data_IF_132653617296
#
_entry.id   IF_132653617296
#
_cell.length_a   1.000
_cell.length_b   1.000
_cell.length_c   1.000
_cell.angle_alpha   90.00
_cell.angle_beta   90.00
_cell.angle_gamma   90.00
#
_symmetry.space_group_name_H-M   'P 1'
#
loop_
_entity.id
_entity.type
_entity.pdbx_description
1 polymer ?
#
# COMPACT_ATOMS: atom_id res chain seq x y z
N UNK A 1 15.93 15.76 6.19
CA UNK A 1 15.13 16.46 5.55
C UNK A 1 14.76 17.66 6.72
N UNK A 2 14.48 17.97 7.94
CA UNK A 2 14.22 18.96 8.51
C UNK A 2 15.53 20.20 8.71
N UNK A 3 16.73 19.53 8.36
CA UNK A 3 18.02 20.59 8.61
C UNK A 3 18.33 21.28 7.20
N UNK A 4 17.60 21.17 6.15
CA UNK A 4 17.74 21.32 4.79
C UNK A 4 16.65 21.20 3.99
N UNK A 5 16.23 21.91 3.52
CA UNK A 5 14.38 22.29 2.49
C UNK A 5 14.91 21.74 0.91
N UNK A 6 15.97 21.41 0.25
CA UNK A 6 16.43 20.65 -1.05
C UNK A 6 16.30 19.42 -0.75
N UNK A 7 16.67 18.96 0.54
CA UNK A 7 17.09 17.48 0.90
C UNK A 7 15.29 16.97 0.70
N UNK A 8 14.92 17.68 1.36
CA UNK A 8 13.50 17.76 1.83
C UNK A 8 12.66 17.63 0.77
N UNK A 9 12.62 18.48 -0.28
CA UNK A 9 12.04 18.37 -1.42
C UNK A 9 12.48 16.63 -2.14
N UNK A 10 13.38 16.63 -2.25
CA UNK A 10 13.97 15.53 -2.92
C UNK A 10 13.25 14.21 -2.38
N UNK A 11 13.13 13.97 -0.93
CA UNK A 11 13.02 13.06 -0.12
C UNK A 11 11.50 12.82 -0.12
N UNK A 12 10.60 14.02 -0.01
CA UNK A 12 9.43 13.81 0.67
C UNK A 12 8.51 12.75 -0.26
N UNK A 13 8.42 12.15 -1.73
CA UNK A 13 7.88 11.31 -2.07
C UNK A 13 8.50 9.90 -1.67
N UNK A 14 9.56 9.42 -1.40
CA UNK A 14 10.11 8.46 -0.86
C UNK A 14 9.59 7.92 0.73
N UNK A 15 10.17 9.41 1.76
CA UNK A 15 9.52 9.40 2.62
C UNK A 15 7.92 9.10 2.98
N UNK A 16 7.25 9.55 2.43
CA UNK A 16 5.77 9.36 2.46
C UNK A 16 5.35 8.17 2.42
N UNK A 17 6.24 7.18 1.12
CA UNK A 17 5.37 5.74 0.47
C UNK A 17 6.05 5.21 2.05
N UNK A 18 7.65 4.98 2.18
CA UNK A 18 8.15 4.45 3.16
C UNK A 18 6.84 4.52 4.49
N UNK A 19 6.96 6.12 5.02
CA UNK A 19 5.83 5.95 6.23
C UNK A 19 4.73 5.64 6.19
N UNK A 20 4.34 5.74 4.96
CA UNK A 20 2.38 4.98 4.72
C UNK A 20 2.81 3.53 5.13
N UNK A 21 3.64 2.38 4.41
CA UNK A 21 4.22 1.25 4.18
C UNK A 21 4.17 0.90 6.16
N UNK A 22 5.08 1.72 6.41
CA UNK A 22 5.44 1.63 8.35
C UNK A 22 4.08 1.43 8.45
N UNK A 23 3.44 2.56 8.79
CA UNK A 23 2.22 2.73 9.74
C UNK A 23 1.59 1.38 9.47
N UNK A 24 0.84 1.31 8.04
CA UNK A 24 0.35 0.21 7.28
C UNK A 24 1.01 -1.41 8.09
N UNK A 25 1.56 -1.88 8.30
CA UNK A 25 2.40 -2.60 9.26
C UNK A 25 2.19 -2.91 10.74
N UNK A 26 2.06 -1.47 11.31
CA UNK A 26 1.72 -1.78 13.06
C UNK A 26 0.75 -1.94 12.55
N UNK A 27 -0.18 -1.33 12.19
CA UNK A 27 -1.74 -1.30 12.09
C UNK A 27 -2.22 -2.78 12.07
N UNK A 28 -1.60 -3.34 10.83
CA UNK A 28 -2.39 -5.01 10.30
C UNK A 28 -1.69 -5.65 11.43
N UNK A 29 -0.64 -5.44 11.84
CA UNK A 29 -0.45 -6.53 12.90
C UNK A 29 -0.75 -6.40 14.49
N UNK A 30 -1.46 -5.44 14.72
CA UNK A 30 -2.11 -5.29 16.05
C UNK A 30 -3.40 -5.38 15.74
N UNK A 31 -3.96 -5.42 14.60
CA UNK A 31 -5.83 -5.70 14.21
C UNK A 31 -5.48 -7.07 14.08
N UNK A 32 -4.75 -7.86 13.70
CA UNK A 32 -4.94 -9.54 13.56
C UNK A 32 -4.54 -10.09 15.09
N UNK A 33 -4.15 -9.34 15.84
CA UNK A 33 -3.69 -10.11 17.20
C UNK A 33 -5.06 -9.38 17.80
N UNK A 34 -5.60 -8.04 17.72
CA UNK A 34 -6.65 -7.98 18.35
C UNK A 34 -8.18 -8.59 18.13
N UNK A 35 -7.73 -9.07 16.62
CA UNK A 35 -9.28 -10.23 15.99
C UNK A 35 -8.68 -11.53 16.35
N UNK A 36 -7.97 -12.17 16.65
CA UNK A 36 -7.77 -13.71 16.83
C UNK A 36 -7.84 -13.84 15.44
N UNK A 37 -7.52 -13.52 14.20
CA UNK A 37 -7.55 -14.00 13.05
C UNK A 37 -6.78 -15.47 12.78
N UNK A 38 -5.55 -15.29 13.67
CA UNK A 38 -5.30 -16.85 13.24
C UNK A 38 -5.85 -17.37 14.10
N UNK A 39 -6.62 -17.99 15.37
CA UNK A 39 -7.71 -18.12 15.68
C UNK A 39 -8.96 -18.73 14.61
N UNK A 40 -9.65 -17.83 14.36
CA UNK A 40 -10.81 -17.38 13.05
C UNK A 40 -10.42 -18.36 11.74
N UNK A 41 -9.11 -18.60 11.26
CA UNK A 41 -8.65 -19.04 10.57
C UNK A 41 -8.28 -20.25 10.52
N UNK A 42 -7.69 -20.69 11.69
CA UNK A 42 -7.70 -22.56 12.09
C UNK A 42 -8.59 -22.79 12.06
N UNK A 43 -9.76 -22.12 13.01
CA UNK A 43 -11.34 -22.49 13.06
C UNK A 43 -11.96 -23.17 12.17
N UNK A 44 -11.74 -22.43 10.53
CA UNK A 44 -11.77 -22.58 9.22
C UNK A 44 -11.24 -23.81 8.71
N UNK A 45 -9.96 -23.67 8.90
CA UNK A 45 -9.18 -25.21 8.31
C UNK A 45 -9.85 -26.25 8.72
N UNK A 46 -10.08 -26.22 10.81
CA UNK A 46 -10.55 -27.63 11.62
C UNK A 46 -12.20 -28.19 10.46
N UNK A 47 -12.78 -26.87 10.56
CA UNK A 47 -14.10 -27.22 10.12
C UNK A 47 -13.58 -27.83 8.63
N UNK A 48 -12.87 -26.91 7.63
CA UNK A 48 -12.76 -27.85 6.44
C UNK A 48 -12.42 -29.47 6.54
N UNK A 49 -11.04 -29.72 7.54
CA UNK A 49 -10.26 -30.80 7.05
C UNK A 49 -11.83 -31.98 7.43
N UNK A 50 -12.90 -31.65 8.99
CA UNK A 50 -13.80 -32.28 9.28
C UNK A 50 -14.75 -32.61 7.87
N UNK A 51 -14.87 -31.36 7.54
CA UNK A 51 -15.76 -31.47 6.07
C UNK A 51 -15.11 -32.66 5.13
N UNK A 52 -14.08 -32.64 4.85
CA UNK A 52 -13.26 -33.26 3.90
C UNK A 52 -12.96 -34.80 4.08
N UNK A 53 -12.99 -35.10 5.42
CA UNK A 53 -13.05 -36.46 6.40
C UNK A 53 -14.15 -37.02 5.93
N UNK A 54 -15.70 -36.60 6.18
CA UNK A 54 -16.72 -36.96 6.03
C UNK A 54 -17.22 -37.52 4.93
N UNK A 55 -16.18 -37.22 4.04
CA UNK A 55 -16.30 -38.04 2.58
C UNK A 55 -15.32 -38.51 2.01
N UNK A 56 -15.49 -40.20 1.15
CA UNK A 56 -14.06 -40.39 0.92
C UNK A 56 -13.95 -39.73 -0.67
N UNK A 57 -14.70 -39.33 -1.61
CA UNK A 57 -14.59 -38.35 -2.87
C UNK A 57 -13.78 -37.46 -2.06
N UNK A 58 -14.66 -36.88 -1.12
CA UNK A 58 -13.86 -35.30 -0.68
C UNK A 58 -12.38 -35.30 -0.30
N UNK A 59 -11.77 -36.25 0.32
CA UNK A 59 -10.51 -36.99 0.95
C UNK A 59 -9.59 -37.02 -0.40
N UNK A 60 -10.22 -37.89 -1.31
CA UNK A 60 -9.41 -38.07 -2.28
C UNK A 60 -8.78 -37.00 -3.38
N UNK A 61 -9.54 -35.76 -3.03
CA UNK A 61 -9.36 -34.42 -3.83
C UNK A 61 -8.98 -33.64 -3.08
N UNK A 62 -9.29 -33.45 -1.76
CA UNK A 62 -9.00 -32.40 -0.72
C UNK A 62 -7.83 -32.77 0.25
N UNK A 63 -7.88 -33.89 0.62
CA UNK A 63 -7.08 -34.07 2.04
C UNK A 63 -5.52 -33.43 1.82
N UNK A 64 -5.09 -33.60 0.97
CA UNK A 64 -3.26 -33.19 0.62
C UNK A 64 -3.74 -31.82 0.71
N UNK A 65 -4.55 -30.82 0.50
CA UNK A 65 -4.24 -29.27 0.53
C UNK A 65 -3.96 -28.39 1.51
N UNK A 66 -4.32 -28.88 2.89
CA UNK A 66 -3.63 -28.21 3.76
C UNK A 66 -2.10 -28.45 4.26
N UNK A 67 -2.14 -30.07 3.62
CA UNK A 67 -0.55 -30.47 3.91
C UNK A 67 0.59 -29.84 3.07
N UNK A 68 0.45 -30.08 1.57
CA UNK A 68 0.88 -29.07 0.57
C UNK A 68 1.61 -27.70 1.00
N UNK A 69 0.12 -27.37 1.27
CA UNK A 69 0.46 -25.60 2.16
C UNK A 69 1.37 -25.82 3.18
N UNK A 70 1.29 -26.50 4.21
CA UNK A 70 1.76 -26.43 5.38
C UNK A 70 3.36 -26.68 5.08
N UNK A 71 3.63 -27.65 4.17
CA UNK A 71 5.34 -27.91 3.74
C UNK A 71 5.96 -26.65 2.90
N UNK A 72 5.42 -26.20 2.15
CA UNK A 72 5.00 -24.95 1.55
C UNK A 72 6.71 -24.19 2.96
N UNK A 73 5.12 -23.57 3.93
CA UNK A 73 5.39 -22.59 5.27
C UNK A 73 6.65 -23.33 5.82
N UNK A 74 6.85 -24.73 5.97
CA UNK A 74 8.09 -24.95 7.06
C UNK A 74 9.51 -25.17 6.14
N UNK A 75 9.55 -25.54 4.81
CA UNK A 75 10.59 -25.15 3.73
C UNK A 75 10.78 -23.48 4.08
N UNK A 76 9.85 -22.45 4.48
CA UNK A 76 10.37 -20.87 4.26
C UNK A 76 10.57 -20.66 5.46
N UNK A 77 9.98 -21.06 6.46
CA UNK A 77 10.05 -20.44 8.01
C UNK A 77 11.68 -20.00 8.37
N UNK A 78 12.60 -21.03 8.07
CA UNK A 78 13.98 -20.17 8.32
C UNK A 78 14.52 -19.29 7.83
N UNK A 79 14.08 -19.05 6.09
CA UNK A 79 14.43 -17.85 5.21
C UNK A 79 13.83 -16.60 5.23
N UNK A 80 12.43 -16.79 5.46
CA UNK A 80 11.63 -15.50 5.64
C UNK A 80 12.03 -14.29 5.66
N UNK A 81 12.78 -14.00 7.13
CA UNK A 81 13.40 -13.30 7.82
C UNK A 81 14.42 -12.23 6.95
N UNK A 82 15.25 -13.65 6.24
CA UNK A 82 16.38 -13.21 5.10
C UNK A 82 15.57 -12.42 3.75
N UNK A 83 14.66 -12.90 3.74
CA UNK A 83 14.26 -12.79 2.12
C UNK A 83 13.73 -11.09 2.49
N UNK A 84 13.15 -11.34 3.40
CA UNK A 84 12.28 -9.62 4.01
C UNK A 84 13.79 -8.35 3.93
N UNK A 85 14.75 -8.89 4.38
CA UNK A 85 15.97 -7.79 4.75
C UNK A 85 16.23 -8.15 3.30
N UNK A 86 16.76 -8.63 2.54
CA UNK A 86 17.15 -9.00 0.91
C UNK A 86 16.82 -8.02 -0.28
N UNK A 87 15.12 -7.52 0.42
CA UNK A 87 14.67 -6.76 -0.44
C UNK A 87 14.87 -5.09 0.54
N UNK A 88 14.10 -5.12 1.56
CA UNK A 88 13.60 -4.05 2.22
C UNK A 88 15.15 -3.17 3.24
N UNK A 89 16.22 -4.07 3.34
CA UNK A 89 17.25 -3.44 3.63
C UNK A 89 18.48 -3.22 2.81
N UNK A 90 18.36 -4.58 1.75
CA UNK A 90 19.36 -4.79 0.84
C UNK A 90 18.75 -4.14 -0.26
N UNK A 91 17.91 -4.41 -1.01
CA UNK A 91 17.45 -4.84 -2.53
C UNK A 91 16.98 -2.86 -2.63
N UNK A 92 16.25 -2.51 -1.83
CA UNK A 92 15.91 -0.84 -1.80
C UNK A 92 15.73 -0.62 -0.62
N UNK A 93 16.55 -0.51 0.30
CA UNK A 93 16.85 0.02 1.34
C UNK A 93 17.31 1.43 0.94
N UNK A 94 18.46 1.17 0.50
CA UNK A 94 18.97 2.26 -0.17
C UNK A 94 18.90 3.26 -1.20
N UNK A 95 18.86 4.08 -1.78
CA UNK A 95 18.40 4.57 -3.19
C UNK A 95 19.58 3.95 -4.37
N UNK A 96 21.01 4.14 -3.79
CA UNK A 96 22.16 3.37 -4.44
C UNK A 96 22.01 1.94 -5.41
N UNK A 97 21.51 1.09 -4.07
CA UNK A 97 21.51 -0.73 -4.70
C UNK A 97 20.75 -0.85 -5.52
N UNK A 98 19.41 -0.44 -5.63
CA UNK A 98 18.45 -0.91 -6.88
C UNK A 98 18.82 -0.13 -8.18
N UNK A 99 19.53 0.89 -8.07
CA UNK A 99 20.03 2.09 -8.99
C UNK A 99 21.39 1.05 -9.50
N UNK A 100 22.03 0.70 -8.55
CA UNK A 100 23.18 0.17 -9.59
C UNK A 100 22.77 -1.39 -9.91
N UNK A 101 22.01 -1.87 -9.27
CA UNK A 101 21.56 -3.34 -10.09
C UNK A 101 20.99 -2.77 -11.54
N UNK A 102 19.93 -2.11 -11.54
CA UNK A 102 19.58 -1.45 -12.95
C UNK A 102 20.45 -0.76 -13.49
N UNK A 103 21.56 -0.96 -13.11
CA UNK A 103 22.59 -0.27 -14.21
C UNK A 103 23.39 -1.63 -14.71
N UNK A 104 23.46 -2.46 -13.83
CA UNK A 104 24.66 -3.52 -14.24
C UNK A 104 23.64 -4.52 -15.02
N UNK A 105 22.46 -4.75 -15.32
CA UNK A 105 21.52 -4.95 -15.97
C UNK A 105 21.60 -4.55 -17.43
N UNK A 106 21.64 -3.11 -17.60
CA UNK A 106 21.69 -2.46 -18.89
C UNK A 106 23.59 -2.53 -19.36
N UNK A 107 24.57 -2.58 -18.53
CA UNK A 107 25.63 -2.82 -18.56
C UNK A 107 26.15 -4.11 -19.43
N UNK A 108 25.29 -5.17 -18.64
CA UNK A 108 25.79 -6.86 -18.88
C UNK A 108 24.98 -6.88 -20.90
N UNK A 109 23.81 -6.32 -20.82
CA UNK A 109 22.99 -5.92 -21.94
C UNK A 109 23.67 -5.00 -23.46
N UNK A 110 24.36 -4.47 -22.76
CA UNK A 110 26.14 -3.81 -23.33
C UNK A 110 26.66 -4.43 -23.87
N UNK A 111 27.18 -5.20 -23.14
CA UNK A 111 28.72 -6.07 -23.53
C UNK A 111 28.32 -6.76 -23.88
N UNK A 112 26.98 -7.51 -24.35
CA UNK A 112 26.67 -8.74 -25.32
C UNK A 112 26.15 -8.02 -26.95
N UNK A 113 26.22 -6.75 -26.86
CA UNK A 113 26.21 -6.19 -28.48
C UNK A 113 27.67 -6.57 -29.13
N UNK A 114 27.48 -6.56 -30.61
CA UNK A 114 28.50 -7.00 -31.51
C UNK A 114 29.44 -5.80 -31.64
N UNK A 115 28.32 -4.51 -31.97
CA UNK A 115 28.87 -3.38 -32.65
C UNK A 115 29.32 -2.43 -31.29
N UNK A 116 30.20 -1.82 -31.49
CA UNK A 116 30.73 -0.37 -30.36
C UNK A 116 29.39 0.36 -30.75
N UNK A 117 28.48 0.91 -31.89
CA UNK A 117 27.30 1.51 -31.87
C UNK A 117 25.97 1.18 -31.09
N UNK A 118 26.23 -0.27 -31.06
CA UNK A 118 25.04 -1.06 -30.39
C UNK A 118 25.22 -1.08 -28.92
N UNK A 119 26.65 -0.85 -28.29
CA UNK A 119 27.10 -1.16 -27.26
C UNK A 119 26.69 0.34 -26.37
N UNK A 120 27.12 1.61 -27.42
CA UNK A 120 27.14 2.99 -26.77
C UNK A 120 25.47 3.25 -26.49
N UNK A 121 24.76 2.48 -27.78
CA UNK A 121 23.33 2.91 -27.85
C UNK A 121 22.38 2.28 -26.60
N UNK A 122 22.93 0.62 -26.24
CA UNK A 122 22.35 0.13 -25.02
C UNK A 122 22.63 1.07 -23.68
N UNK A 123 24.14 1.36 -23.35
CA UNK A 123 24.59 2.23 -22.37
C UNK A 123 23.51 4.26 -22.06
N UNK A 124 23.72 4.16 -23.35
CA UNK A 124 22.63 5.83 -23.38
C UNK A 124 21.40 5.73 -23.08
N UNK A 125 20.75 4.11 -23.24
CA UNK A 125 19.22 4.43 -22.95
C UNK A 125 19.15 4.55 -21.36
N UNK A 126 19.90 3.96 -20.38
CA UNK A 126 20.12 4.46 -19.52
C UNK A 126 20.24 5.69 -18.66
N UNK A 127 20.39 6.66 -19.90
CA UNK A 127 20.31 8.17 -19.35
C UNK A 127 18.81 8.71 -18.44
N UNK A 128 17.92 7.95 -19.57
CA UNK A 128 16.49 8.90 -18.63
C UNK A 128 16.05 8.29 -17.18
N UNK A 129 16.72 7.36 -17.03
CA UNK A 129 16.74 6.41 -15.31
C UNK A 129 17.67 7.05 -14.82
N UNK A 130 18.90 7.65 -15.08
CA UNK A 130 19.83 7.96 -14.49
C UNK A 130 19.14 9.48 -14.01
N UNK A 131 18.82 10.23 -15.32
CA UNK A 131 17.89 11.94 -14.93
C UNK A 131 17.19 11.67 -13.90
N UNK A 132 16.20 10.66 -13.90
CA UNK A 132 15.02 10.54 -12.79
C UNK A 132 15.47 10.49 -11.33
N UNK A 133 16.73 9.50 -11.56
CA UNK A 133 17.60 8.96 -10.48
C UNK A 133 18.37 10.00 -9.38
N UNK A 134 19.01 11.02 -10.19
CA UNK A 134 20.02 11.84 -9.82
C UNK A 134 19.17 13.10 -9.77
N UNK A 135 17.55 13.47 -9.80
CA UNK A 135 17.06 14.55 -9.69
C UNK A 135 16.48 14.36 -8.30
N UNK A 136 16.23 13.13 -7.60
CA UNK A 136 15.66 13.24 -6.49
C UNK A 136 16.84 12.67 -5.21
N UNK A 137 18.17 12.23 -5.60
CA UNK A 137 19.22 11.91 -5.05
C UNK A 137 19.96 12.91 -4.36
N UNK A 138 20.11 12.54 -3.19
CA UNK A 138 21.29 13.05 -1.94
C UNK A 138 22.36 12.49 -1.65
N UNK A 139 23.44 12.39 -1.89
CA UNK A 139 24.22 10.89 -1.92
C UNK A 139 25.10 11.22 -0.24
N UNK A 140 24.71 12.32 0.19
CA UNK A 140 25.30 12.12 1.70
C UNK A 140 24.24 11.46 2.50
N UNK A 141 22.70 11.85 2.38
CA UNK A 141 22.01 11.38 2.99
C UNK A 141 21.93 9.91 2.61
N UNK A 142 22.33 9.28 1.32
CA UNK A 142 22.08 8.02 0.68
C UNK A 142 22.96 6.95 1.84
N UNK A 143 24.30 8.08 1.89
CA UNK A 143 25.70 7.45 2.30
C UNK A 143 25.12 6.71 3.78
N UNK A 144 24.78 7.43 4.50
CA UNK A 144 23.94 7.35 5.93
C UNK A 144 23.03 6.29 5.88
N UNK A 145 22.16 6.21 5.52
CA UNK A 145 20.82 5.09 5.26
C UNK A 145 21.50 3.79 4.51
N UNK A 146 22.44 3.57 3.49
CA UNK A 146 22.83 2.64 3.69
C UNK A 146 23.82 2.28 4.43
N UNK A 147 24.51 3.04 5.29
CA UNK A 147 25.48 2.36 6.34
C UNK A 147 24.44 2.20 7.32
N UNK A 148 23.31 2.50 7.98
CA UNK A 148 22.83 2.10 8.63
C UNK A 148 21.75 0.46 7.93
N UNK A 149 21.32 0.60 6.55
CA UNK A 149 20.67 -0.59 6.46
C UNK A 149 21.81 -2.08 6.56
N UNK A 150 22.79 -1.51 5.73
CA UNK A 150 24.10 -2.58 6.44
C UNK A 150 24.32 -3.32 7.67
N UNK A 151 24.51 -2.25 8.72
CA UNK A 151 24.19 -2.57 10.06
C UNK A 151 23.22 -3.47 10.65
N UNK A 152 21.67 -3.01 10.59
CA UNK A 152 20.77 -3.70 10.50
C UNK A 152 20.84 -5.10 9.91
N UNK A 153 21.13 -5.16 8.70
CA UNK A 153 21.22 -6.56 8.39
C UNK A 153 21.74 -7.58 8.95
N UNK A 154 23.08 -7.14 8.89
CA UNK A 154 24.46 -7.89 9.62
C UNK A 154 24.28 -8.56 11.23
N UNK A 155 23.23 -7.18 12.00
CA UNK A 155 23.01 -7.51 13.09
C UNK A 155 21.17 -8.73 13.40
N UNK A 156 20.89 -8.59 12.21
CA UNK A 156 19.20 -9.28 12.56
C UNK A 156 19.32 -10.56 11.44
N UNK A 157 20.28 -10.99 10.54
CA UNK A 157 20.45 -12.02 9.66
C UNK A 157 21.27 -12.99 10.90
N UNK A 158 21.04 -14.27 10.70
CA UNK A 158 22.31 -15.23 10.73
C UNK A 158 23.17 -15.06 9.78
N UNK A 159 24.61 -16.02 10.16
CA UNK A 159 25.66 -15.32 9.41
C UNK A 159 25.82 -16.47 7.94
N UNK A 160 24.88 -17.46 7.99
CA UNK A 160 24.88 -18.01 6.74
C UNK A 160 24.07 -17.66 5.64
N UNK A 161 22.87 -16.70 6.44
CA UNK A 161 22.23 -16.00 4.92
C UNK A 161 22.84 -15.15 4.93
N UNK A 162 23.81 -14.59 4.93
CA UNK A 162 23.92 -12.98 4.61
C UNK A 162 25.02 -12.90 3.32
N UNK A 163 24.02 -11.90 2.35
CA UNK A 163 24.70 -12.12 1.41
C UNK A 163 26.33 -11.86 1.11
N UNK A 164 26.94 -12.10 0.07
CA UNK A 164 28.13 -12.52 -0.52
C UNK A 164 29.09 -10.85 -0.09
N UNK A 165 28.22 -9.84 -0.26
CA UNK A 165 28.92 -8.91 0.67
C UNK A 165 29.60 -8.56 1.66
N UNK A 166 29.17 -9.17 2.78
CA UNK A 166 29.62 -9.41 4.47
C UNK A 166 30.82 -9.85 3.88
N UNK A 167 30.99 -11.06 3.31
CA UNK A 167 32.77 -11.57 3.48
C UNK A 167 33.32 -10.78 3.06
N UNK A 168 32.85 -9.97 1.59
CA UNK A 168 33.97 -8.74 1.39
C UNK A 168 34.32 -7.73 2.40
N UNK A 169 33.25 -7.28 3.07
CA UNK A 169 33.24 -6.64 3.79
C UNK A 169 34.14 -6.86 5.33
N UNK A 170 34.18 -8.37 5.66
CA UNK A 170 34.50 -8.86 6.76
C UNK A 170 36.25 -9.29 6.44
N UNK A 171 36.96 -9.46 5.26
CA UNK A 171 37.90 -9.72 4.38
C UNK A 171 38.69 -8.38 4.20
N UNK A 172 37.92 -6.89 3.29
CA UNK A 172 38.65 -6.54 2.79
C UNK A 172 38.44 -5.03 3.88
N UNK A 173 37.57 -4.50 5.06
CA UNK A 173 37.20 -3.78 5.40
C UNK A 173 37.49 -4.63 7.00
N UNK A 174 37.88 -5.63 7.59
CA UNK A 174 38.02 -6.18 8.70
C UNK A 174 36.50 -5.65 9.69
N UNK A 175 35.36 -6.24 8.69
CA UNK A 175 34.14 -6.03 9.31
C UNK A 175 33.39 -4.55 9.58
N UNK A 176 34.25 -3.75 9.61
CA UNK A 176 33.77 -2.19 9.41
C UNK A 176 33.25 -1.63 8.42
N UNK A 177 31.29 -1.92 8.61
CA UNK A 177 30.62 -1.30 7.61
C UNK A 177 30.85 0.24 7.13
N UNK A 178 31.36 1.13 8.30
CA UNK A 178 31.80 2.31 7.83
C UNK A 178 32.73 2.77 7.04
N UNK A 179 33.35 1.92 6.92
CA UNK A 179 35.13 1.76 6.28
C UNK A 179 34.02 1.33 4.66
N UNK A 180 33.74 0.63 4.65
CA UNK A 180 33.36 -0.06 3.51
C UNK A 180 32.21 1.04 2.72
N UNK A 181 31.50 1.67 3.41
CA UNK A 181 30.47 2.25 2.67
C UNK A 181 31.32 3.69 2.10
N UNK A 182 31.91 4.18 3.19
CA UNK A 182 32.86 5.61 3.08
C UNK A 182 33.56 4.78 1.76
N UNK A 183 34.42 3.94 1.29
CA UNK A 183 35.42 3.65 0.46
C UNK A 183 34.36 3.80 -0.76
N UNK A 184 32.97 3.33 -0.91
CA UNK A 184 32.31 3.02 -2.14
C UNK A 184 31.63 4.43 -2.15
N UNK A 185 31.17 5.02 -1.86
CA UNK A 185 30.51 6.54 -1.68
C UNK A 185 32.01 7.49 -2.93
N UNK A 186 33.23 7.28 -2.06
CA UNK A 186 34.64 7.91 -2.85
C UNK A 186 34.38 7.18 -4.20
N UNK A 187 34.77 6.02 -4.49
CA UNK A 187 35.20 5.28 -5.54
C UNK A 187 34.27 5.25 -6.52
N UNK A 188 33.15 4.54 -6.08
CA UNK A 188 32.02 3.97 -6.86
C UNK A 188 31.78 5.45 -8.40
N UNK A 189 31.37 4.90 -9.33
CA UNK A 189 31.10 5.59 -10.40
C UNK A 189 29.71 5.92 -10.66
N UNK A 190 28.80 4.77 -9.59
CA UNK A 190 27.48 5.06 -9.68
C UNK A 190 26.77 6.43 -8.83
N UNK A 191 27.65 6.41 -7.71
CA UNK A 191 27.09 7.70 -6.81
C UNK A 191 26.90 9.01 -7.44
N UNK A 192 27.66 9.15 -8.79
CA UNK A 192 27.64 10.87 -9.07
C UNK A 192 27.28 10.82 -10.49
N UNK A 193 26.70 11.49 -10.97
CA UNK A 193 26.29 11.98 -12.37
C UNK A 193 26.87 11.74 -13.18
N UNK A 194 28.24 13.28 -13.25
CA UNK A 194 29.33 13.03 -13.90
C UNK A 194 30.52 11.96 -14.00
N UNK A 195 30.37 11.35 -12.70
CA UNK A 195 31.21 10.22 -12.76
C UNK A 195 30.37 8.91 -13.82
N UNK A 196 29.06 8.61 -13.33
CA UNK A 196 28.61 7.47 -14.23
C UNK A 196 28.57 7.88 -16.11
N UNK A 197 28.06 9.49 -16.30
CA UNK A 197 28.33 9.68 -17.56
C UNK A 197 29.62 9.33 -18.16
N UNK A 198 30.86 9.85 -17.70
CA UNK A 198 31.94 9.45 -18.00
C UNK A 198 32.37 7.99 -17.92
N UNK A 199 31.88 7.11 -17.62
CA UNK A 199 31.81 5.51 -17.60
C UNK A 199 31.35 4.78 -18.37
N UNK A 200 29.88 5.53 -18.62
CA UNK A 200 29.29 5.04 -19.80
C UNK A 200 29.40 5.77 -21.47
N UNK A 201 30.63 6.93 -21.27
CA UNK A 201 31.25 7.20 -22.26
C UNK A 201 32.36 6.51 -22.71
N UNK A 202 32.98 5.80 -22.13
CA UNK A 202 33.94 4.99 -22.05
C UNK A 202 34.36 4.05 -20.89
N UNK A 203 33.25 2.69 -21.11
CA UNK A 203 33.19 1.79 -20.28
C UNK A 203 34.29 0.78 -20.38
N UNK A 204 34.84 0.48 -18.85
CA UNK A 204 35.83 -0.23 -18.76
C UNK A 204 35.77 -1.50 -17.73
N UNK A 205 35.50 -2.70 -18.38
CA UNK A 205 35.17 -4.13 -17.62
C UNK A 205 36.34 -4.11 -16.31
N UNK A 206 37.19 -3.47 -16.24
CA UNK A 206 37.81 -3.53 -15.30
C UNK A 206 37.46 -3.00 -13.95
N UNK A 207 37.33 -1.87 -14.90
CA UNK A 207 36.54 -0.59 -13.59
C UNK A 207 35.03 -1.22 -13.09
N UNK A 208 34.37 -1.58 -14.09
CA UNK A 208 33.21 -2.59 -13.59
C UNK A 208 33.34 -3.18 -12.17
N UNK A 209 34.70 -4.10 -13.04
CA UNK A 209 34.64 -5.56 -11.82
C UNK A 209 35.01 -4.80 -10.31
N UNK A 210 35.45 -4.32 -10.71
CA UNK A 210 36.17 -3.61 -9.00
C UNK A 210 35.22 -2.26 -8.78
N UNK A 211 34.00 -2.34 -8.56
CA UNK A 211 33.28 -1.23 -8.61
C UNK A 211 32.95 -1.74 -7.18
N UNK A 212 32.36 -1.13 -6.17
CA UNK A 212 31.98 -1.41 -4.80
C UNK A 212 30.51 -1.22 -5.13
N UNK A 213 29.52 -0.27 -5.78
CA UNK A 213 28.42 -0.15 -5.71
C UNK A 213 27.42 -1.21 -6.85
N UNK A 214 28.77 -1.84 -7.87
CA UNK A 214 28.39 -2.64 -8.46
C UNK A 214 28.14 -3.82 -7.78
N UNK A 215 29.44 -4.43 -7.02
CA UNK A 215 29.34 -5.51 -6.10
C UNK A 215 28.41 -5.75 -5.31
N UNK A 216 28.22 -4.69 -4.32
CA UNK A 216 26.72 -4.23 -3.53
C UNK A 216 25.90 -4.80 -3.84
N UNK A 217 24.96 -4.10 -5.06
CA UNK A 217 24.29 -4.19 -6.04
C UNK A 217 23.97 -5.80 -6.40
N UNK A 218 24.81 -6.54 -7.43
CA UNK A 218 24.72 -7.61 -7.49
C UNK A 218 24.36 -8.76 -6.28
N UNK A 219 24.95 -8.95 -5.42
CA UNK A 219 25.46 -9.35 -4.30
C UNK A 219 23.79 -9.27 -3.48
N UNK A 220 22.98 -7.78 -3.33
CA UNK A 220 21.87 -8.05 -2.69
C UNK A 220 21.01 -8.43 -3.39
N UNK A 221 20.74 -7.96 -4.98
CA UNK A 221 19.94 -8.77 -5.69
C UNK A 221 20.43 -10.43 -5.82
N UNK A 222 21.48 -10.92 -5.81
CA UNK A 222 21.54 -11.94 -5.51
C UNK A 222 20.86 -12.85 -4.62
N UNK A 223 20.90 -12.64 -3.58
CA UNK A 223 20.35 -12.51 -2.22
C UNK A 223 18.81 -12.72 -2.61
N UNK A 224 18.10 -11.15 -2.72
CA UNK A 224 16.68 -11.22 -3.10
C UNK A 224 16.02 -12.35 -4.17
N UNK A 225 16.98 -12.62 -5.00
CA UNK A 225 16.80 -13.71 -6.38
C UNK A 225 16.31 -15.25 -5.67
N UNK A 226 17.34 -15.47 -5.12
CA UNK A 226 17.23 -16.37 -3.93
C UNK A 226 15.79 -16.61 -3.59
N UNK A 227 15.42 -15.70 -2.87
CA UNK A 227 13.87 -15.97 -2.21
C UNK A 227 12.99 -16.18 -3.02
N UNK A 228 12.92 -16.18 -4.34
CA UNK A 228 11.86 -16.75 -5.21
C UNK A 228 12.05 -18.08 -6.18
N UNK A 229 13.10 -18.91 -5.03
CA UNK A 229 13.04 -19.85 -5.54
C UNK A 229 12.71 -20.97 -4.26
N UNK A 230 11.60 -21.64 -4.34
CA UNK A 230 10.87 -22.77 -3.81
C UNK A 230 10.92 -23.88 -3.98
N UNK A 231 11.02 -24.98 -4.11
CA UNK A 231 11.24 -26.77 -4.29
C UNK A 231 9.41 -26.83 -4.65
N UNK A 232 8.47 -26.23 -3.07
CA UNK A 232 7.43 -26.52 -2.47
C UNK A 232 6.45 -25.25 -3.19
N UNK A 233 6.93 -24.44 -4.11
CA UNK A 233 5.79 -23.81 -4.81
C UNK A 233 4.79 -24.12 -5.65
N UNK A 234 4.80 -25.09 -6.18
CA UNK A 234 4.36 -25.36 -6.95
C UNK A 234 3.30 -26.25 -6.50
N UNK A 235 3.54 -26.90 -5.25
CA UNK A 235 2.41 -28.23 -4.35
C UNK A 235 1.49 -26.69 -3.31
N UNK A 236 2.22 -25.31 -3.06
CA UNK A 236 1.53 -24.83 -2.05
C UNK A 236 0.55 -24.04 -3.14
N UNK A 237 0.79 -23.49 -4.46
CA UNK A 237 -0.16 -23.17 -5.33
C UNK A 237 -1.60 -24.34 -5.74
N UNK A 238 -1.07 -25.59 -6.04
CA UNK A 238 -1.94 -26.59 -6.06
C UNK A 238 -2.68 -26.59 -4.71
N UNK A 239 -2.26 -26.74 -3.14
CA UNK A 239 -2.86 -27.01 -2.15
C UNK A 239 -3.84 -26.09 -1.83
N UNK A 240 -3.38 -24.23 -2.32
CA UNK A 240 -4.48 -23.50 -2.28
C UNK A 240 -5.37 -23.36 -3.39
N UNK A 241 -5.36 -23.81 -4.31
CA UNK A 241 -6.27 -23.73 -5.39
C UNK A 241 -7.32 -24.94 -4.86
N UNK A 242 -6.67 -26.04 -4.77
CA UNK A 242 -7.79 -27.20 -3.70
C UNK A 242 -8.60 -26.67 -2.51
N UNK A 243 -7.99 -25.65 -1.54
CA UNK A 243 -8.46 -25.56 -0.31
C UNK A 243 -9.17 -24.36 -1.21
N UNK A 244 -8.91 -23.70 -1.52
CA UNK A 244 -10.30 -22.52 -2.23
C UNK A 244 -11.37 -22.95 -2.88
N UNK A 245 -10.89 -24.27 -3.50
CA UNK A 245 -12.14 -25.03 -4.72
C UNK A 245 -12.81 -25.54 -3.34
N UNK A 246 -12.44 -26.23 -2.39
CA UNK A 246 -13.48 -27.26 -1.43
C UNK A 246 -14.34 -26.45 -0.10
N UNK A 247 -13.60 -25.21 0.39
CA UNK A 247 -14.13 -24.20 0.87
C UNK A 247 -15.64 -23.65 0.05
N UNK A 248 -15.38 -23.17 -1.33
CA UNK A 248 -16.62 -23.13 -2.05
C UNK A 248 -17.53 -23.79 -2.23
N UNK A 249 -17.20 -25.21 -2.18
CA UNK A 249 -18.09 -26.12 -1.90
C UNK A 249 -18.76 -26.58 -0.25
N UNK A 250 -18.21 -26.40 0.45
CA UNK A 250 -18.00 -26.28 1.60
C UNK A 250 -19.21 -25.65 2.30
N UNK A 251 -19.44 -24.44 1.72
CA UNK A 251 -20.32 -23.19 1.85
C UNK A 251 -20.65 -22.73 0.69
N UNK A 252 -21.86 -23.14 0.08
CA UNK A 252 -22.49 -23.13 -1.04
C UNK A 252 -23.38 -21.90 -1.16
N UNK A 253 -23.68 -21.36 0.34
CA UNK A 253 -24.68 -20.28 0.66
C UNK A 253 -23.60 -19.12 0.65
N UNK A 254 -22.14 -18.77 0.40
CA UNK A 254 -21.69 -17.80 1.36
C UNK A 254 -21.01 -17.15 -0.48
N UNK A 255 -21.43 -15.90 -0.67
CA UNK A 255 -20.93 -14.88 -1.48
C UNK A 255 -19.38 -14.97 -1.46
N UNK A 256 -18.51 -15.75 -2.15
CA UNK A 256 -17.21 -15.47 -2.37
C UNK A 256 -17.16 -14.75 -3.38
N UNK A 257 -15.90 -13.84 -2.57
CA UNK A 257 -15.23 -12.75 -3.90
C UNK A 257 -13.70 -13.03 -4.38
N UNK A 258 -12.99 -13.16 -5.74
CA UNK A 258 -11.69 -13.14 -5.57
C UNK A 258 -10.78 -12.33 -4.63
N UNK A 259 -9.49 -12.86 -4.61
CA UNK A 259 -8.79 -12.19 -4.10
C UNK A 259 -8.33 -10.55 -4.88
N UNK A 260 -8.02 -9.42 -4.39
CA UNK A 260 -7.17 -8.24 -5.09
C UNK A 260 -6.57 -8.86 -6.16
N UNK A 261 -6.54 -8.36 -7.48
CA UNK A 261 -5.31 -8.60 -8.80
C UNK A 261 -4.96 -7.34 -9.42
N UNK A 262 -5.61 -5.82 -8.84
CA UNK A 262 -5.28 -5.15 -9.69
C UNK A 262 -6.30 -5.23 -11.22
N UNK A 263 -7.16 -5.75 -11.10
CA UNK A 263 -8.53 -5.80 -12.03
C UNK A 263 -9.55 -4.60 -11.36
N UNK A 264 -10.29 -4.46 -11.92
CA UNK A 264 -11.87 -3.79 -11.26
C UNK A 264 -12.18 -4.55 -10.76
N UNK A 265 -13.14 -3.79 -9.60
CA UNK A 265 -13.74 -4.77 -8.76
C UNK A 265 -15.02 -3.57 -8.27
N UNK A 266 -15.61 -4.10 -8.02
CA UNK A 266 -17.01 -3.41 -7.01
C UNK A 266 -17.34 -3.54 -5.35
N UNK A 267 -17.79 -2.72 -4.63
CA UNK A 267 -17.54 -2.85 -3.57
C UNK A 267 -18.61 -2.40 -3.29
N UNK A 268 -19.76 -2.52 -1.87
CA UNK A 268 -21.02 -2.01 -1.92
C UNK A 268 -20.83 -1.97 -0.41
N UNK A 269 -22.04 -0.70 0.14
CA UNK A 269 -21.96 -0.79 1.55
C UNK A 269 -22.43 0.73 1.99
N UNK A 270 -23.04 0.76 3.24
CA UNK A 270 -23.59 2.16 3.94
C UNK A 270 -22.75 2.72 4.30
N UNK A 271 -22.88 4.43 4.62
CA UNK A 271 -22.54 5.36 5.53
C UNK A 271 -22.79 5.23 6.81
N UNK A 272 -21.92 5.21 7.85
CA UNK A 272 -22.09 4.72 9.24
C UNK A 272 -21.01 4.94 9.73
N UNK A 273 -21.52 5.27 11.50
CA UNK A 273 -20.48 5.35 12.54
C UNK A 273 -19.66 3.77 12.89
N UNK A 274 -18.90 4.39 13.59
CA UNK A 274 -18.12 2.95 14.33
C UNK A 274 -17.64 3.33 15.77
N UNK A 275 -17.68 1.81 16.53
CA UNK A 275 -16.98 2.31 18.06
C UNK A 275 -15.33 1.28 17.95
N UNK A 276 -14.83 2.43 18.32
CA UNK A 276 -13.53 1.40 18.29
C UNK A 276 -12.35 0.83 19.11
N UNK A 277 -13.52 1.07 20.29
CA UNK A 277 -13.26 0.71 21.77
C UNK A 277 -14.46 1.46 23.11
N UNK A 278 -14.55 1.04 24.05
CA UNK A 278 -15.50 1.17 25.00
C UNK A 278 -15.58 1.97 25.13
N UNK A 279 -16.72 2.73 25.23
CA UNK A 279 -17.04 4.18 25.36
C UNK A 279 -16.58 5.36 24.49
N UNK A 280 -16.19 4.66 23.00
CA UNK A 280 -15.54 5.74 22.09
C UNK A 280 -16.65 5.51 20.95
N UNK A 281 -16.76 6.50 20.22
CA UNK A 281 -17.86 6.87 19.31
C UNK A 281 -17.25 7.70 18.64
N UNK A 282 -16.99 7.30 17.30
CA UNK A 282 -16.40 8.00 15.91
C UNK A 282 -17.97 7.96 15.09
N UNK A 283 -18.68 9.23 15.06
CA UNK A 283 -19.44 9.79 13.60
C UNK A 283 -19.34 9.52 12.34
N UNK A 284 -19.95 9.15 11.53
CA UNK A 284 -19.85 8.99 10.26
C UNK A 284 -19.54 10.39 9.03
N UNK A 285 -19.22 11.67 9.72
CA UNK A 285 -18.69 12.65 9.19
C UNK A 285 -17.45 13.13 9.45
N UNK A 286 -17.06 14.16 8.87
CA UNK A 286 -16.24 15.43 9.84
C UNK A 286 -16.56 16.66 8.55
N UNK A 287 -16.73 17.94 10.15
CA UNK A 287 -16.83 19.14 8.97
C UNK A 287 -15.90 20.27 8.83
N UNK A 288 -15.47 21.14 8.39
CA UNK A 288 -14.46 22.16 8.26
C UNK A 288 -13.98 22.89 9.66
N UNK A 289 -15.10 22.70 11.06
CA UNK A 289 -14.41 23.31 12.07
C UNK A 289 -13.71 22.15 12.32
N UNK A 290 -13.20 20.84 12.12
CA UNK A 290 -12.29 19.78 12.44
C UNK A 290 -10.92 20.66 12.21
N UNK A 291 -10.78 21.00 10.78
CA UNK A 291 -9.38 21.54 10.71
C UNK A 291 -9.30 22.84 11.54
N UNK A 292 -10.20 23.59 11.80
CA UNK A 292 -10.21 24.77 12.57
C UNK A 292 -9.35 24.38 14.07
N UNK A 293 -9.70 23.38 14.69
CA UNK A 293 -9.66 22.64 16.01
C UNK A 293 -7.98 22.25 16.15
N UNK A 294 -7.50 21.72 14.67
CA UNK A 294 -6.24 20.86 14.51
C UNK A 294 -5.48 21.47 13.91
N UNK A 295 -5.69 23.38 13.62
CA UNK A 295 -4.57 24.05 13.09
C UNK A 295 -3.87 24.13 14.14
N UNK A 296 -2.19 24.09 13.95
CA UNK A 296 -1.36 24.20 14.66
C UNK A 296 -0.51 24.79 13.70
N UNK A 297 -0.01 25.75 13.42
CA UNK A 297 0.86 26.62 12.34
C UNK A 297 2.59 26.61 12.88
N UNK A 298 3.32 25.58 13.97
CA UNK A 298 4.01 25.09 14.26
C UNK A 298 4.54 24.21 13.96
N UNK A 299 3.39 22.95 13.61
CA UNK A 299 3.37 21.67 12.96
C UNK A 299 3.08 21.65 11.51
N UNK A 300 4.23 21.06 10.74
CA UNK A 300 4.55 21.29 9.22
C UNK A 300 2.92 20.54 8.91
N UNK A 301 2.63 19.80 9.51
CA UNK A 301 1.44 18.68 9.25
C UNK A 301 0.43 19.28 9.23
N UNK A 302 -0.13 20.42 10.14
CA UNK A 302 -1.15 21.24 10.39
C UNK A 302 -1.19 22.57 10.36
N UNK A 303 -0.51 23.32 9.26
CA UNK A 303 -0.21 24.15 9.01
C UNK A 303 -1.95 24.13 7.94
N UNK A 304 -2.38 25.64 8.42
CA UNK A 304 -3.77 26.10 7.63
C UNK A 304 -3.17 27.87 6.81
N UNK A 305 -2.90 27.26 5.91
CA UNK A 305 -3.32 28.93 4.90
C UNK A 305 -4.28 29.68 5.96
N UNK A 306 -4.00 31.76 5.51
CA UNK A 306 -4.83 32.78 6.31
C UNK A 306 -5.91 32.46 5.29
N UNK A 307 -6.32 32.33 3.98
CA UNK A 307 -7.30 32.52 2.96
C UNK A 307 -8.02 31.30 3.19
N UNK A 308 -7.53 30.12 3.61
CA UNK A 308 -8.44 28.77 3.83
C UNK A 308 -8.84 29.35 5.24
N UNK A 309 -8.38 29.59 6.21
CA UNK A 309 -8.74 29.63 7.99
C UNK A 309 -9.57 30.98 7.93
N UNK A 310 -9.62 32.07 6.99
CA UNK A 310 -10.66 33.20 6.84
C UNK A 310 -12.16 32.71 6.50
N UNK A 311 -11.40 31.81 5.40
CA UNK A 311 -13.33 31.14 4.13
C UNK A 311 -13.93 30.32 5.21
N UNK A 312 -13.04 29.61 6.41
CA UNK A 312 -13.69 28.63 7.22
C UNK A 312 -14.13 29.53 8.12
N UNK A 313 -13.60 30.11 8.85
CA UNK A 313 -14.25 31.15 9.88
C UNK A 313 -15.63 31.67 9.18
N UNK A 314 -15.34 32.59 8.28
CA UNK A 314 -16.75 33.56 7.66
C UNK A 314 -18.01 32.31 7.39
N UNK A 315 -17.32 31.06 7.11
CA UNK A 315 -18.33 29.88 6.63
C UNK A 315 -18.84 30.69 4.99
N UNK A 316 -18.00 31.33 4.31
CA UNK A 316 -18.18 31.06 2.90
C UNK A 316 -18.37 29.89 2.25
N UNK A 317 -19.45 28.95 2.31
CA UNK A 317 -18.95 27.58 1.69
C UNK A 317 -20.00 27.62 0.21
N UNK A 318 -21.14 28.33 0.74
CA UNK A 318 -21.75 28.77 -0.58
C UNK A 318 -22.86 27.22 -1.11
N UNK A 319 -22.95 26.99 -1.74
CA UNK A 319 -23.85 25.93 -2.23
C UNK A 319 -23.30 24.72 -1.93
N UNK A 320 -22.04 24.78 -1.33
CA UNK A 320 -21.61 23.31 -0.92
C UNK A 320 -21.78 23.12 0.37
N UNK A 321 -22.48 23.65 1.41
CA UNK A 321 -23.00 23.85 2.71
C UNK A 321 -24.41 22.38 2.95
N UNK A 322 -23.97 21.54 3.89
CA UNK A 322 -25.16 20.88 4.01
C UNK A 322 -26.52 21.78 4.82
N UNK A 323 -27.70 20.57 5.07
CA UNK A 323 -28.85 21.59 5.76
C UNK A 323 -28.28 22.51 6.61
N UNK A 324 -27.61 22.12 7.32
CA UNK A 324 -27.59 23.08 8.80
C UNK A 324 -26.30 23.95 8.82
N UNK A 325 -25.77 24.21 6.97
CA UNK A 325 -24.78 25.32 6.86
C UNK A 325 -23.60 25.12 7.39
N UNK A 326 -22.68 23.67 7.29
CA UNK A 326 -21.53 23.36 7.89
C UNK A 326 -21.21 22.55 6.17
N UNK A 327 -19.88 23.15 6.03
CA UNK A 327 -18.91 22.37 4.89
C UNK A 327 -18.73 20.66 5.58
N UNK A 328 -19.08 19.87 5.32
CA UNK A 328 -18.26 18.32 5.63
C UNK A 328 -17.46 18.09 4.47
N UNK A 329 -16.23 17.91 5.43
CA UNK A 329 -14.89 17.45 5.02
C UNK A 329 -15.15 15.99 4.14
N UNK A 330 -15.55 15.23 5.31
CA UNK A 330 -15.20 13.30 4.82
C UNK A 330 -16.06 12.89 5.36
N UNK A 331 -16.20 11.75 5.10
CA UNK A 331 -17.57 10.78 5.41
C UNK A 331 -16.59 9.60 5.32
N UNK A 332 -17.22 8.31 6.23
CA UNK A 332 -16.67 6.69 6.59
C UNK A 332 -17.95 5.72 5.74
N UNK A 333 -17.94 4.82 5.64
CA UNK A 333 -18.43 3.89 4.98
C UNK A 333 -18.12 2.33 5.16
N UNK A 334 -18.82 1.57 5.26
CA UNK A 334 -18.20 0.11 5.70
C UNK A 334 -17.54 -0.58 4.05
N UNK A 335 -17.62 0.14 3.44
CA UNK A 335 -17.17 -0.47 1.77
C UNK A 335 -15.41 -1.39 2.23
N UNK A 336 -15.38 -2.48 1.75
CA UNK A 336 -13.90 -2.85 1.48
C UNK A 336 -13.06 -2.71 0.47
N UNK A 337 -12.17 -2.27 0.86
CA UNK A 337 -11.06 -1.45 -0.01
C UNK A 337 -9.53 -1.82 0.64
N UNK A 338 -8.54 -1.45 -0.49
CA UNK A 338 -7.06 -2.15 -0.18
C UNK A 338 -6.37 -1.07 -1.04
N UNK A 339 -5.03 -1.07 -0.78
CA UNK A 339 -3.98 -0.36 -1.88
C UNK A 339 -4.39 -0.48 -3.30
N UNK A 340 -4.47 0.50 -3.89
CA UNK A 340 -5.11 0.70 -4.98
C UNK A 340 -6.26 0.95 -5.12
N UNK A 341 -7.16 0.93 -4.48
CA UNK A 341 -8.04 1.62 -3.94
C UNK A 341 -8.39 3.74 -4.37
N UNK A 342 -7.20 4.19 -3.63
CA UNK A 342 -7.06 5.72 -3.31
C UNK A 342 -7.60 6.37 -4.91
N UNK A 343 -8.68 7.02 -4.78
CA UNK A 343 -8.88 7.97 -6.00
C UNK A 343 -10.48 7.23 -6.60
N UNK A 344 -11.04 5.79 -5.88
CA UNK A 344 -11.86 5.59 -6.35
C UNK A 344 -13.52 5.90 -6.46
N UNK A 345 -14.11 6.72 -7.03
CA UNK A 345 -15.47 7.09 -6.91
C UNK A 345 -16.48 6.28 -5.88
N UNK A 346 -16.95 7.27 -5.11
CA UNK A 346 -17.97 6.96 -4.25
C UNK A 346 -19.28 7.06 -5.21
N UNK A 347 -20.35 6.67 -5.39
CA UNK A 347 -21.90 6.88 -5.64
C UNK A 347 -22.71 6.22 -4.91
N UNK A 348 -23.89 6.74 -5.12
CA UNK A 348 -25.13 6.88 -4.21
C UNK A 348 -25.67 5.76 -4.80
N UNK A 349 -26.78 5.13 -4.61
CA UNK A 349 -28.16 4.52 -5.29
C UNK A 349 -28.66 4.72 -6.58
N UNK A 350 -28.20 5.99 -6.87
CA UNK A 350 -28.65 6.59 -8.15
C UNK A 350 -27.66 7.03 -9.58
N UNK A 351 -26.61 6.28 -8.95
CA UNK A 351 -25.62 6.30 -9.58
C UNK A 351 -24.58 7.65 -9.70
N UNK A 352 -25.07 8.71 -9.07
CA UNK A 352 -24.27 9.83 -8.80
C UNK A 352 -23.05 10.14 -8.01
N UNK A 353 -22.05 10.68 -8.28
CA UNK A 353 -21.00 10.54 -7.48
C UNK A 353 -20.69 11.92 -6.16
N UNK A 354 -20.66 11.08 -5.13
CA UNK A 354 -20.76 11.71 -3.76
C UNK A 354 -19.53 12.00 -2.58
N UNK A 355 -18.50 11.17 -3.23
CA UNK A 355 -16.76 11.19 -2.72
C UNK A 355 -16.18 10.69 -3.18
N UNK A 356 -14.78 10.99 -3.06
CA UNK A 356 -13.60 9.83 -3.88
C UNK A 356 -12.97 9.25 -2.25
N UNK A 357 -12.95 7.64 -2.04
CA UNK A 357 -12.29 6.81 -1.62
C UNK A 357 -10.75 7.37 -1.22
N UNK A 358 -10.31 7.60 -0.42
CA UNK A 358 -8.60 8.02 0.00
C UNK A 358 -7.76 7.04 1.20
N UNK A 359 -8.26 6.60 1.94
CA UNK A 359 -7.92 5.93 3.09
C UNK A 359 -8.86 4.86 4.15
N UNK A 360 -8.43 4.09 4.55
CA UNK A 360 -9.37 3.55 5.32
C UNK A 360 -8.81 3.29 6.95
N UNK A 361 -9.95 3.33 7.88
CA UNK A 361 -9.70 3.81 9.43
C UNK A 361 -8.06 3.38 9.61
N UNK A 362 -7.65 3.02 11.18
CA UNK A 362 -7.06 2.38 11.54
C UNK A 362 -7.31 0.56 11.94
N UNK A 363 -8.66 0.22 11.86
CA UNK A 363 -8.89 -1.19 12.36
C UNK A 363 -9.23 -1.77 11.14
N UNK A 364 -8.80 -1.26 9.82
CA UNK A 364 -8.92 -1.45 7.95
C UNK A 364 -7.86 -2.08 7.65
N UNK A 365 -7.01 -1.37 8.34
CA UNK A 365 -5.41 -2.22 8.08
C UNK A 365 -5.17 -3.43 7.85
N UNK A 366 -6.15 -4.37 8.54
CA UNK A 366 -6.22 -5.95 8.49
C UNK A 366 -7.05 -6.52 7.33
N UNK A 367 -7.74 -5.62 6.64
CA UNK A 367 -8.65 -6.01 5.58
C UNK A 367 -7.84 -6.81 4.73
N UNK A 368 -7.01 -7.09 4.51
CA UNK A 368 -5.89 -7.64 2.92
C UNK A 368 -6.27 -9.36 3.52
N UNK A 369 -6.37 -9.68 5.11
CA UNK A 369 -6.44 -10.37 5.57
C UNK A 369 -7.95 -11.45 5.93
N UNK A 370 -8.40 -9.91 6.76
CA UNK A 370 -9.68 -10.07 7.40
C UNK A 370 -10.41 -8.97 7.29
N UNK A 371 -11.81 -8.61 6.54
CA UNK A 371 -12.91 -7.91 6.60
C UNK A 371 -13.92 -8.14 7.78
N UNK A 372 -14.03 -7.07 8.95
CA UNK A 372 -14.46 -6.88 9.73
C UNK A 372 -15.77 -5.81 9.60
N UNK A 373 -17.05 -6.12 9.20
CA UNK A 373 -18.23 -5.01 9.11
C UNK A 373 -18.68 -4.64 10.16
N UNK A 374 -18.48 -4.43 11.60
CA UNK A 374 -18.53 -3.43 12.28
C UNK A 374 -17.54 -2.45 12.87
N UNK A 375 -16.26 -2.74 12.27
CA UNK A 375 -15.09 -1.75 12.64
C UNK A 375 -14.43 -1.40 11.21
N UNK A 376 -14.34 -1.91 9.97
CA UNK A 376 -13.44 -1.43 8.97
C UNK A 376 -14.24 -0.74 8.11
N UNK A 377 -13.78 0.91 7.70
CA UNK A 377 -14.19 1.95 7.36
C UNK A 377 -13.44 2.30 6.11
N UNK A 378 -13.83 2.77 4.89
CA UNK A 378 -13.41 3.51 4.28
C UNK A 378 -14.06 4.96 4.08
N UNK A 379 -12.61 5.64 4.55
CA UNK A 379 -12.30 7.05 4.27
C UNK A 379 -12.58 7.43 2.79
N UNK A 380 -13.61 8.82 2.80
CA UNK A 380 -13.71 9.50 1.44
C UNK A 380 -13.59 10.65 1.97
N UNK A 381 -13.30 11.65 1.02
CA UNK A 381 -13.97 13.24 0.91
C UNK A 381 -14.80 13.23 0.41
N UNK A 382 -15.63 14.34 1.07
CA UNK A 382 -16.91 14.66 0.49
C UNK A 382 -17.13 15.41 -0.77
N UNK A 383 -18.16 14.78 -1.99
CA UNK A 383 -17.45 15.81 -3.04
C UNK A 383 -18.24 17.22 -3.31
N UNK A 384 -18.67 17.58 -2.16
CA UNK A 384 -19.03 18.72 -2.28
C UNK A 384 -18.26 19.67 -1.51
N UNK A 385 -16.90 19.10 -0.50
CA UNK A 385 -15.86 19.25 0.16
C UNK A 385 -14.88 19.82 -1.61
N UNK A 386 -14.65 19.02 -2.51
CA UNK A 386 -13.61 19.00 -3.72
C UNK A 386 -13.84 19.93 -4.38
N UNK A 387 -15.14 20.14 -4.59
CA UNK A 387 -15.98 21.22 -5.10
C UNK A 387 -15.86 22.46 -4.47
N UNK A 388 -16.14 22.84 -3.34
CA UNK A 388 -15.83 23.79 -2.77
C UNK A 388 -14.00 24.55 -2.53
N UNK A 389 -13.42 23.47 -2.38
CA UNK A 389 -12.02 23.93 -2.98
C UNK A 389 -11.86 24.18 -4.87
N UNK A 390 -12.18 23.48 -4.95
CA UNK A 390 -12.31 23.98 -6.42
C UNK A 390 -12.52 25.45 -7.05
N UNK A 391 -13.93 25.55 -6.39
CA UNK A 391 -14.65 27.22 -6.56
C UNK A 391 -14.38 28.30 -6.11
N UNK A 392 -14.24 27.94 -4.46
CA UNK A 392 -14.31 29.11 -3.40
C UNK A 392 -12.77 29.20 -3.48
N UNK A 393 -12.19 28.75 -2.99
CA UNK A 393 -10.56 28.42 -2.38
C UNK A 393 -10.27 28.49 -3.59
N UNK A 394 -9.94 27.94 -4.98
CA UNK A 394 -9.04 28.44 -6.31
C UNK A 394 -9.79 29.14 -7.12
N UNK A 395 -10.90 29.27 -6.92
CA UNK A 395 -11.21 30.07 -8.33
C UNK A 395 -11.44 29.53 -9.55
N UNK A 396 -11.30 28.38 -9.68
CA UNK A 396 -11.15 27.53 -10.65
C UNK A 396 -12.60 27.09 -11.46
N UNK A 397 -13.32 28.24 -11.97
CA UNK A 397 -14.86 28.06 -12.30
C UNK A 397 -14.54 27.95 -13.59
N UNK A 398 -13.59 27.48 -14.38
CA UNK A 398 -14.07 26.77 -16.15
C UNK A 398 -13.82 25.26 -15.33
N UNK A 399 -13.43 24.49 -14.34
CA UNK A 399 -14.00 23.59 -14.11
C UNK A 399 -14.98 23.60 -13.86
N UNK A 400 -15.90 24.57 -12.60
CA UNK A 400 -17.17 24.03 -12.19
C UNK A 400 -18.34 24.01 -13.46
N UNK A 401 -17.89 24.95 -14.51
CA UNK A 401 -18.69 24.81 -15.62
C UNK A 401 -18.40 23.95 -16.50
N UNK A 402 -17.79 22.76 -16.18
CA UNK A 402 -17.47 21.50 -17.01
C UNK A 402 -18.39 20.43 -16.26
N UNK A 403 -18.51 20.46 -15.07
CA UNK A 403 -19.23 19.79 -13.87
C UNK A 403 -20.41 19.52 -14.40
N UNK A 404 -21.64 19.01 -14.29
CA UNK A 404 -23.11 18.79 -14.58
C UNK A 404 -23.77 18.36 -13.06
N UNK A 405 -24.04 19.64 -12.45
CA UNK A 405 -24.33 19.42 -11.06
C UNK A 405 -26.07 18.68 -11.17
N UNK A 406 -26.19 17.69 -10.16
CA UNK A 406 -27.41 16.78 -9.58
C UNK A 406 -27.92 17.21 -7.97
N UNK A 407 -28.93 18.35 -8.44
CA UNK A 407 -29.14 19.35 -7.17
C UNK A 407 -30.53 18.73 -6.95
N UNK A 408 -31.21 17.79 -7.34
CA UNK A 408 -32.50 17.10 -6.74
C UNK A 408 -32.52 15.20 -7.11
N UNK A 409 -32.67 14.72 -5.60
CA UNK A 409 -32.58 13.42 -6.19
C UNK A 409 -33.89 13.16 -6.93
N UNK A 410 -33.57 11.93 -8.02
CA UNK A 410 -34.85 11.27 -8.89
C UNK A 410 -35.66 10.45 -8.25
N UNK A 411 -37.04 10.92 -7.77
CA UNK A 411 -37.82 10.21 -7.55
C UNK A 411 -38.03 9.13 -8.22
N UNK A 412 -37.69 7.70 -7.40
CA UNK A 412 -37.82 6.32 -7.88
C UNK A 412 -39.39 6.24 -8.29
N UNK A 413 -39.73 5.36 -9.30
CA UNK A 413 -41.56 4.61 -8.95
C UNK A 413 -41.55 3.43 -7.92
N UNK A 414 -40.57 2.97 -7.50
CA UNK A 414 -40.71 2.52 -5.96
C UNK A 414 -40.90 3.18 -4.94
N UNK A 415 -40.99 4.01 -4.91
CA UNK A 415 -40.89 5.22 -3.19
C UNK A 415 -42.53 6.19 -3.96
N UNK A 416 -42.75 5.99 -4.95
CA UNK A 416 -44.14 6.30 -5.21
C UNK A 416 -45.45 5.28 -4.81
N UNK A 417 -45.14 4.06 -4.73
CA UNK A 417 -45.94 2.96 -3.88
C UNK A 417 -45.92 3.26 -2.52
N UNK A 418 -44.63 3.85 -1.74
CA UNK A 418 -45.26 3.54 -0.08
C UNK A 418 -45.92 4.65 0.58
N UNK A 419 -46.49 5.00 0.16
CA UNK A 419 -47.80 5.77 0.93
C UNK A 419 -49.67 5.40 0.33
N UNK A 420 -49.73 4.55 1.53
CA UNK A 420 -51.13 4.46 2.44
C UNK A 420 -51.24 3.69 3.57
N UNK A 421 -51.32 3.51 4.60
CA UNK A 421 -51.49 2.34 5.58
C UNK A 421 -53.14 2.41 5.43
N UNK A 422 -53.55 0.92 4.86
CA UNK A 422 -54.39 0.44 5.04
C UNK A 422 -55.59 0.64 6.37
N UNK A 423 -56.75 1.09 6.13
CA UNK A 423 -57.43 1.39 7.37
C UNK A 423 -57.96 0.24 8.18
N UNK A 424 -57.56 0.09 9.21
CA UNK A 424 -57.62 -0.72 10.06
C UNK A 424 -58.81 -1.49 10.04
N UNK A 425 -59.28 -2.82 10.11
CA UNK A 425 -60.55 -3.47 9.94
C UNK A 425 -61.55 -2.80 11.13
N UNK A 426 -62.45 -2.31 11.11
CA UNK A 426 -63.56 -2.17 12.18
C UNK A 426 -63.23 -3.21 12.74
N UNK A 427 -63.38 -3.29 14.38
CA UNK A 427 -63.59 -4.28 15.28
C UNK A 427 -65.11 -4.38 15.47
N UNK A 428 -66.04 -5.25 15.22
CA UNK A 428 -67.07 -5.56 15.48
C UNK A 428 -67.50 -6.04 16.69
N UNK A 429 -68.32 -5.54 17.77
CA UNK A 429 -68.17 -6.37 19.15
C UNK A 429 -68.98 -7.57 18.96
N UNK A 430 -68.74 -8.48 19.70
CA UNK A 430 -69.71 -9.42 19.96
C UNK A 430 -70.94 -9.19 20.57
N UNK A 431 -72.18 -9.06 19.97
CA UNK A 431 -74.05 -8.96 20.36
C UNK A 431 -73.83 -10.37 21.42
N UNK A 432 -73.93 -10.00 22.94
CA UNK A 432 -73.74 -10.52 23.47
C UNK A 432 -75.96 -11.64 23.87
N UNK A 433 -75.48 -13.03 23.50
CA UNK A 433 -77.16 -13.69 24.07
C UNK A 433 -76.29 -14.84 25.47
#
# INVERSE_FOLDING_TARGET
MDADPAVRLKYAAKYAQTANYWKYYIGQTKGLKRLDVYGQKKALEDKFQKWVAADAKREAIYGDALGMMSDYYKSTDATEKGNVYALEAGLIGADITLFAFRFTRTYDAAMKQESEEGKSATLNSFAGRADGFFKDYDQATDRDVLTQMLKIYKKNIVADQLPEIFGLIDSKFKGDIDKFVAKLYTTSFLVDRAKLDAFMAKPSQKVYDKDLGVKLAQSMYGAYAASFQNAEQEKFDTGYRLFVDGLRKMQPNKAFYPDANSTMRLTYGQVGDYYPADAVHYDFVTTSNGILEKKDNTNPEFVVDDKLDRLLRTKEFGQYADKNGELITCFISNNDITGGNSGSPVINGDGQLIGLAFDGNWEAMSGDIAFEPELQRTISVDIRYVMWVIDVYAGAKNIIDEIDFVKTRPVKKSDMQAEAPAAAPEVTEPKKK
#
